data_IF_822402364067
#
_entry.id   IF_822402364067
#
_cell.length_a   1.000
_cell.length_b   1.000
_cell.length_c   1.000
_cell.angle_alpha   90.00
_cell.angle_beta   90.00
_cell.angle_gamma   90.00
#
_symmetry.space_group_name_H-M   'P 1'
#
loop_
_entity.id
_entity.type
_entity.pdbx_description
1 polymer ?
#
# COMPACT_ATOMS: atom_id res chain seq x y z
N UNK A 1 5.12 31.16 -6.29
CA UNK A 1 4.56 30.72 -5.00
C UNK A 1 3.84 29.34 -5.35
N UNK A 2 4.94 27.96 -5.01
CA UNK A 2 3.99 26.60 -4.93
C UNK A 2 3.70 26.09 -3.98
N UNK A 3 2.66 26.13 -3.72
CA UNK A 3 2.17 24.80 -2.88
C UNK A 3 1.59 23.79 -3.45
N UNK A 4 2.90 23.00 -2.92
CA UNK A 4 2.85 21.80 -2.42
C UNK A 4 1.56 21.15 -1.50
N UNK A 5 -0.02 21.04 -2.21
CA UNK A 5 -1.10 20.36 -1.69
C UNK A 5 -0.49 19.09 -0.69
N UNK A 6 -0.62 19.32 0.23
CA UNK A 6 0.19 17.94 1.30
C UNK A 6 -1.12 17.56 1.70
N UNK A 7 -1.37 16.20 0.83
CA UNK A 7 -2.60 15.42 1.54
C UNK A 7 -2.41 15.09 3.28
N UNK A 8 -3.62 15.37 3.93
CA UNK A 8 -3.80 15.53 5.17
C UNK A 8 -3.72 13.86 5.65
N UNK A 9 -2.64 13.53 5.81
CA UNK A 9 -2.32 11.85 5.93
C UNK A 9 -2.95 11.79 7.44
N UNK A 10 -3.62 10.76 8.27
CA UNK A 10 -4.36 10.34 9.74
C UNK A 10 -2.92 10.50 10.22
N UNK A 11 -2.61 11.16 11.50
CA UNK A 11 -1.85 10.88 12.23
C UNK A 11 -0.03 11.50 11.32
N UNK A 12 -0.06 12.08 11.14
CA UNK A 12 0.95 12.76 10.03
C UNK A 12 1.81 11.85 9.32
N UNK A 13 2.64 12.60 9.25
CA UNK A 13 4.31 11.40 8.31
C UNK A 13 4.27 11.18 6.85
N UNK A 14 4.91 11.10 6.09
CA UNK A 14 4.35 10.90 4.63
C UNK A 14 5.09 9.20 4.26
N UNK A 15 5.14 8.40 5.73
CA UNK A 15 5.96 7.02 5.65
C UNK A 15 4.58 6.34 5.64
N UNK A 16 4.87 5.18 4.84
CA UNK A 16 4.15 3.84 5.37
C UNK A 16 4.54 2.32 4.62
N UNK A 17 3.96 1.22 4.36
CA UNK A 17 4.12 0.13 3.58
C UNK A 17 3.76 0.70 2.46
N UNK A 18 4.85 0.47 1.50
CA UNK A 18 4.62 0.46 0.04
C UNK A 18 4.09 -1.29 -0.40
N UNK A 19 3.01 -0.95 -0.78
CA UNK A 19 2.64 -2.35 -1.88
C UNK A 19 3.59 -2.74 -3.20
N UNK A 20 4.64 -3.32 -3.00
CA UNK A 20 5.13 -3.91 -4.14
C UNK A 20 4.62 -5.05 -4.99
N UNK A 21 3.74 -5.92 -4.40
CA UNK A 21 3.39 -7.24 -5.49
C UNK A 21 1.64 -7.45 -4.57
N UNK A 22 0.78 -7.74 -5.14
CA UNK A 22 -0.52 -8.31 -4.41
C UNK A 22 -0.80 -9.73 -5.04
N UNK A 23 -0.63 -11.09 -4.37
CA UNK A 23 -0.84 -12.43 -4.90
C UNK A 23 -2.43 -12.31 -5.26
N UNK A 24 -2.93 -13.20 -6.58
CA UNK A 24 -4.18 -13.04 -6.76
C UNK A 24 -5.23 -13.75 -6.22
N UNK A 25 -6.14 -13.77 -5.79
CA UNK A 25 -7.38 -14.31 -4.79
C UNK A 25 -6.85 -13.94 -3.48
N UNK A 26 -5.51 -13.43 -3.02
CA UNK A 26 -5.64 -13.03 -1.61
C UNK A 26 -6.03 -12.56 -1.02
N UNK A 27 -6.01 -12.04 0.28
CA UNK A 27 -6.98 -10.92 0.87
C UNK A 27 -6.75 -9.64 1.00
N UNK A 28 -5.38 -9.17 0.99
CA UNK A 28 -5.10 -7.90 0.16
C UNK A 28 -5.51 -7.80 -2.10
N UNK A 29 -5.52 -8.91 -2.18
CA UNK A 29 -6.43 -8.58 -3.64
C UNK A 29 -7.90 -8.10 -3.40
N UNK A 30 -8.44 -8.94 -2.14
CA UNK A 30 -10.13 -8.84 -2.40
C UNK A 30 -10.21 -7.71 -1.88
N UNK A 31 -9.34 -6.76 -0.97
CA UNK A 31 -9.52 -5.90 -0.64
C UNK A 31 -9.37 -4.54 -1.53
N UNK A 32 -8.62 -5.03 -2.59
CA UNK A 32 -8.65 -3.81 -3.50
C UNK A 32 -7.09 -3.32 -3.68
N UNK A 33 -6.04 -3.76 -2.85
CA UNK A 33 -4.74 -3.28 -2.83
C UNK A 33 -4.34 -3.56 -4.09
N UNK A 34 -3.63 -2.45 -4.49
CA UNK A 34 -3.04 -1.73 -6.09
C UNK A 34 -1.37 -1.57 -5.83
N UNK A 35 -0.84 -2.63 -6.40
CA UNK A 35 0.60 -2.83 -6.59
C UNK A 35 1.50 -1.22 -7.15
N UNK A 36 2.23 -1.14 -6.55
CA UNK A 36 3.18 -0.06 -7.03
C UNK A 36 2.41 1.46 -5.86
N UNK A 37 1.29 1.32 -6.50
CA UNK A 37 0.65 2.80 -6.04
C UNK A 37 0.25 2.80 -4.33
N UNK A 38 -0.29 1.78 -3.55
CA UNK A 38 -0.75 1.55 -2.82
C UNK A 38 0.28 1.92 -1.48
N UNK A 39 0.22 2.54 -0.72
CA UNK A 39 0.89 2.65 0.70
C UNK A 39 -0.01 2.62 1.82
N UNK A 40 0.21 1.57 2.67
CA UNK A 40 -0.17 0.95 3.84
C UNK A 40 0.41 1.88 4.90
N UNK A 41 -0.52 3.06 5.31
CA UNK A 41 -0.49 4.18 6.68
C UNK A 41 -1.02 4.00 7.54
N UNK A 42 -2.24 3.03 7.76
CA UNK A 42 -2.24 3.09 9.03
C UNK A 42 -3.04 1.46 8.99
N UNK A 43 -3.46 0.51 10.43
CA UNK A 43 -4.37 -0.75 10.50
C UNK A 43 -4.97 -0.06 11.88
N UNK A 44 -6.38 -0.50 11.94
CA UNK A 44 -7.37 0.32 12.98
C UNK A 44 -6.99 2.04 13.20
N UNK A 45 -6.13 1.48 14.88
CA UNK A 45 -6.10 2.85 15.22
C UNK A 45 -4.53 3.23 15.40
N UNK A 46 -3.44 2.24 14.97
CA UNK A 46 -2.43 2.21 14.71
C UNK A 46 -1.99 2.69 13.45
N UNK A 47 -1.40 4.25 13.59
CA UNK A 47 -0.31 4.80 13.08
C UNK A 47 1.01 3.70 12.57
N UNK A 48 1.11 3.29 10.90
CA UNK A 48 2.62 2.57 10.69
C UNK A 48 3.49 3.63 10.05
N UNK A 49 4.26 4.30 11.02
CA UNK A 49 5.33 5.72 10.34
C UNK A 49 6.51 4.88 11.03
N UNK A 50 6.97 3.95 11.47
CA UNK A 50 8.37 3.29 11.68
C UNK A 50 8.00 1.67 10.46
N UNK A 51 9.28 1.66 10.77
CA UNK A 51 9.83 -0.16 10.37
C UNK A 51 9.84 -0.83 11.50
N UNK A 52 8.97 -1.50 11.62
CA UNK A 52 8.91 -2.13 12.55
C UNK A 52 8.24 -3.63 12.80
N UNK A 53 7.57 -4.24 13.60
CA UNK A 53 6.68 -5.16 13.38
C UNK A 53 4.92 -5.41 13.85
N UNK A 54 4.48 -3.84 13.82
CA UNK A 54 3.70 -3.33 14.41
C UNK A 54 2.19 -4.31 13.49
N UNK A 55 2.50 -3.77 12.23
CA UNK A 55 1.86 -4.37 11.66
C UNK A 55 1.52 -6.04 11.20
N UNK A 56 2.66 -6.36 11.10
CA UNK A 56 3.03 -8.36 11.67
C UNK A 56 2.22 -8.36 12.62
N UNK A 57 2.17 -7.82 13.87
CA UNK A 57 1.34 -8.24 15.06
C UNK A 57 -0.30 -7.68 15.10
N UNK A 58 -0.39 -7.14 14.52
CA UNK A 58 -1.76 -6.83 14.05
C UNK A 58 -2.36 -7.76 13.27
N UNK A 59 -1.98 -8.26 12.43
CA UNK A 59 -2.63 -9.55 11.40
C UNK A 59 -2.13 -10.27 11.99
N UNK A 60 -1.52 -10.78 12.65
CA UNK A 60 -1.13 -11.84 13.50
C UNK A 60 -2.54 -12.40 14.39
N UNK A 61 -2.91 -11.04 15.65
CA UNK A 61 -4.06 -11.19 16.37
C UNK A 61 -5.11 -11.27 16.07
N UNK A 62 -5.24 -10.63 14.80
CA UNK A 62 -6.61 -10.33 13.76
C UNK A 62 -6.89 -11.23 12.91
N UNK A 63 -6.63 -12.56 12.78
CA UNK A 63 -6.72 -13.76 11.91
C UNK A 63 -7.86 -13.96 12.12
N UNK A 64 -8.72 -13.98 10.20
CA UNK A 64 -9.89 -14.52 10.35
C UNK A 64 -11.06 -13.53 10.16
N UNK A 65 -10.12 -12.16 11.33
CA UNK A 65 -11.52 -11.05 11.78
C UNK A 65 -11.23 -9.78 10.24
N UNK A 66 -12.44 -9.47 10.10
CA UNK A 66 -12.17 -7.89 9.69
C UNK A 66 -11.40 -7.13 10.35
N UNK A 67 -10.68 -6.26 8.91
CA UNK A 67 -9.67 -5.24 9.65
C UNK A 67 -9.85 -4.06 9.03
N UNK A 68 -9.92 -3.13 9.68
CA UNK A 68 -10.06 -1.67 8.47
C UNK A 68 -8.36 -1.05 8.57
N UNK A 69 -7.75 -0.70 7.18
CA UNK A 69 -6.76 -0.47 6.78
C UNK A 69 -6.61 0.72 6.05
N UNK A 70 -6.33 1.76 6.22
CA UNK A 70 -5.96 3.31 5.87
C UNK A 70 -4.28 3.41 5.00
N UNK A 71 -4.95 3.75 3.30
CA UNK A 71 -3.99 3.52 2.47
C UNK A 71 -4.14 4.84 2.04
N UNK A 72 -2.96 5.36 1.32
CA UNK A 72 -2.92 5.89 0.49
C UNK A 72 -2.42 5.24 -1.11
N UNK A 73 -3.08 6.21 -1.85
CA UNK A 73 -2.72 6.18 -3.31
C UNK A 73 -1.70 6.84 -3.67
N UNK A 74 -0.66 6.60 -4.22
CA UNK A 74 0.42 7.90 -5.08
C UNK A 74 -0.66 8.24 -6.80
N UNK A 75 -0.88 7.24 -7.29
CA UNK A 75 -1.78 7.64 -8.73
C UNK A 75 -2.42 8.73 -8.49
N UNK A 76 -3.46 8.51 -7.64
CA UNK A 76 -5.02 9.26 -7.65
C UNK A 76 -5.06 10.54 -6.50
N UNK A 77 -3.29 10.23 -5.40
CA UNK A 77 -3.37 10.97 -4.89
C UNK A 77 -4.57 11.39 -3.55
N UNK A 78 -5.10 10.52 -3.31
CA UNK A 78 -6.32 9.77 -2.45
C UNK A 78 -5.87 9.17 -0.82
N UNK A 79 -6.19 9.51 0.20
CA UNK A 79 -6.34 8.53 1.15
C UNK A 79 -7.72 7.59 1.45
N UNK A 80 -7.86 6.34 1.07
CA UNK A 80 -8.82 5.45 1.73
C UNK A 80 -8.99 4.28 2.83
N UNK A 81 -10.13 4.53 3.08
CA UNK A 81 -9.97 3.11 4.25
C UNK A 81 -10.77 1.82 2.85
N UNK A 82 -10.03 0.82 3.63
CA UNK A 82 -10.47 -0.72 3.05
C UNK A 82 -10.46 -1.54 4.34
N UNK A 83 -11.18 -2.77 3.71
CA UNK A 83 -11.55 -3.88 4.70
C UNK A 83 -10.74 -4.96 4.33
N UNK A 84 -10.37 -5.22 5.16
CA UNK A 84 -9.53 -6.54 4.69
C UNK A 84 -9.43 -7.74 5.92
N UNK A 85 -9.70 -8.87 5.87
CA UNK A 85 -10.05 -10.32 6.39
C UNK A 85 -8.77 -11.04 6.44
N UNK A 86 -7.15 -11.10 7.38
CA UNK A 86 -6.26 -11.90 6.97
C UNK A 86 -6.54 -12.92 7.44
N UNK A 87 -6.32 -14.36 6.63
CA UNK A 87 -6.02 -15.70 6.83
C UNK A 87 -5.12 -16.23 6.46
N UNK A 88 -4.64 -17.48 6.48
CA UNK A 88 -3.78 -18.21 6.39
C UNK A 88 -4.38 -19.36 5.35
N UNK A 89 -5.91 -19.23 5.08
CA UNK A 89 -6.63 -20.63 4.41
C UNK A 89 -6.88 -20.14 3.24
N UNK A 90 -5.99 -19.43 2.60
CA UNK A 90 -5.98 -18.97 1.07
C UNK A 90 -5.26 -19.51 0.00
N UNK A 91 -4.33 -20.45 0.47
CA UNK A 91 -3.44 -21.19 -0.28
C UNK A 91 -2.44 -20.64 -0.58
N UNK A 92 -2.15 -19.32 -0.28
CA UNK A 92 -0.67 -18.74 -0.69
C UNK A 92 -0.05 -18.11 0.56
N UNK A 93 1.23 -17.51 0.71
CA UNK A 93 2.24 -17.19 1.45
C UNK A 93 1.18 -16.06 2.01
N UNK A 94 1.94 -16.13 3.47
CA UNK A 94 1.36 -14.96 4.08
C UNK A 94 0.24 -14.29 4.79
N UNK A 95 -0.27 -13.65 5.21
CA UNK A 95 -1.71 -13.10 6.09
C UNK A 95 -2.46 -12.42 4.83
N UNK A 96 -2.01 -11.72 4.23
CA UNK A 96 -2.71 -10.71 2.91
C UNK A 96 -2.07 -10.84 1.83
N UNK A 97 -0.85 -11.85 1.39
CA UNK A 97 -0.45 -12.03 0.06
C UNK A 97 0.28 -10.79 -0.39
N UNK A 98 0.47 -10.18 0.32
CA UNK A 98 1.46 -8.89 -0.28
C UNK A 98 2.55 -8.88 -0.20
N UNK A 99 3.65 -8.43 -0.89
CA UNK A 99 4.88 -7.91 -0.80
C UNK A 99 4.96 -6.08 -0.41
N UNK A 100 5.48 -6.02 0.91
CA UNK A 100 5.91 -4.43 1.17
C UNK A 100 7.08 -4.25 1.75
N UNK A 101 7.07 -2.74 1.61
CA UNK A 101 8.58 -1.80 2.16
C UNK A 101 8.42 -0.83 2.78
N UNK A 102 8.76 -0.71 3.99
CA UNK A 102 8.71 0.31 4.18
C UNK A 102 9.43 1.54 3.99
N UNK A 103 8.41 2.43 3.55
CA UNK A 103 9.71 4.07 2.67
C UNK A 103 8.35 5.22 2.78
N UNK A 104 9.11 6.18 2.41
CA UNK A 104 8.14 7.28 2.15
C UNK A 104 7.41 7.17 0.90
N UNK A 105 6.58 7.79 0.29
CA UNK A 105 5.43 8.11 -0.31
C UNK A 105 5.64 9.67 -0.94
N UNK A 106 6.64 10.52 -0.24
CA UNK A 106 7.11 11.61 -0.78
C UNK A 106 8.00 11.40 -1.96
N UNK A 107 7.33 12.38 -3.00
CA UNK A 107 7.89 12.14 -4.49
C UNK A 107 7.54 10.94 -4.82
N UNK A 108 7.14 10.09 -4.01
CA UNK A 108 6.13 8.66 -4.71
C UNK A 108 6.18 9.03 -6.63
N UNK A 109 5.11 9.69 -6.88
CA UNK A 109 5.33 10.89 -8.17
C UNK A 109 5.92 11.11 -9.72
N UNK A 110 7.30 11.24 -8.45
CA UNK A 110 8.46 12.15 -9.33
C UNK A 110 9.09 10.99 -10.21
N UNK A 111 9.02 9.67 -9.71
CA UNK A 111 10.24 8.57 -10.45
C UNK A 111 8.99 7.65 -11.11
N UNK A 112 8.31 8.44 -12.10
CA UNK A 112 8.03 7.75 -13.40
C UNK A 112 8.40 8.49 -14.53
N UNK A 113 8.54 7.74 -15.75
CA UNK A 113 9.29 7.76 -16.73
C UNK A 113 8.10 7.35 -17.67
N UNK A 114 7.86 8.66 -18.37
CA UNK A 114 6.66 8.67 -19.42
C UNK A 114 7.41 8.30 -20.78
N UNK A 115 6.89 6.69 -21.18
CA UNK A 115 7.29 6.58 -22.78
C UNK A 115 6.62 7.07 -23.70
N UNK A 116 6.88 8.33 -24.62
CA UNK A 116 6.58 8.04 -25.68
C UNK A 116 6.38 8.01 -27.06
N UNK A 117 7.37 8.32 -27.99
CA UNK A 117 6.77 7.20 -29.18
C UNK A 117 8.17 6.35 -29.41
N UNK A 118 7.36 5.25 -29.57
CA UNK A 118 7.96 3.96 -29.80
C UNK A 118 8.21 3.64 -31.42
N UNK A 119 9.59 3.59 -31.73
CA UNK A 119 9.83 2.82 -33.42
C UNK A 119 9.96 1.38 -33.23
N UNK A 120 9.46 1.03 -34.78
CA UNK A 120 8.82 -0.43 -35.08
C UNK A 120 9.62 -0.78 -35.16
N UNK A 121 10.34 -2.18 -34.59
CA UNK A 121 11.04 -2.76 -34.18
C UNK A 121 12.35 -2.84 -33.29
N UNK A 122 12.06 -1.72 -32.39
CA UNK A 122 12.49 -0.71 -31.43
C UNK A 122 12.87 -2.11 -30.39
N UNK A 123 13.37 -2.43 -29.64
CA UNK A 123 13.58 -2.66 -28.00
C UNK A 123 13.00 -2.49 -26.88
N UNK A 124 12.08 -1.51 -27.06
CA UNK A 124 11.39 -0.76 -26.43
C UNK A 124 9.72 -0.83 -26.57
#
# INVERSE_FOLDING_TARGET
>A
MGGSQSIEVPGGGTEGYHVLRVQDHSPGYKAGLEAYFDFIIAIGNTRLNQDNDALKEILKTSIDKPLKMTVYNSKTQTVREVELTPSAKWGGQGLLGVSIRFCSFEGANEHVWHVLQVEANSPA
#
